data_IF_119727204542
#
_entry.id   IF_119727204542
#
_cell.length_a   1.000
_cell.length_b   1.000
_cell.length_c   1.000
_cell.angle_alpha   90.00
_cell.angle_beta   90.00
_cell.angle_gamma   90.00
#
_symmetry.space_group_name_H-M   'P 1'
#
loop_
_entity.id
_entity.type
_entity.pdbx_description
1 polymer ?
#
# COMPACT_ATOMS: atom_id res chain seq x y z
N UNK A 1 -32.95 27.20 -18.22
CA UNK A 1 -33.09 27.28 -16.53
C UNK A 1 -31.91 25.77 -17.06
N UNK A 2 -30.95 25.50 -17.85
CA UNK A 2 -29.47 24.93 -18.00
C UNK A 2 -29.16 24.08 -17.23
N UNK A 3 -29.07 22.74 -16.77
CA UNK A 3 -28.23 22.91 -15.85
C UNK A 3 -26.73 22.12 -16.31
N UNK A 4 -25.96 23.52 -16.59
CA UNK A 4 -24.87 23.64 -16.44
C UNK A 4 -24.40 22.55 -15.26
N UNK A 5 -23.51 21.37 -15.56
CA UNK A 5 -22.92 20.62 -14.96
C UNK A 5 -22.29 19.33 -15.02
N UNK A 6 -23.29 18.64 -15.85
CA UNK A 6 -22.61 17.17 -16.22
C UNK A 6 -21.98 17.42 -17.71
N UNK A 7 -20.29 17.94 -17.48
CA UNK A 7 -19.62 17.79 -18.63
C UNK A 7 -19.21 16.34 -18.67
N UNK A 8 -19.61 15.53 -19.49
CA UNK A 8 -19.06 14.06 -19.83
C UNK A 8 -17.93 13.79 -19.61
N UNK A 9 -17.15 13.85 -18.30
CA UNK A 9 -16.01 13.41 -18.08
C UNK A 9 -15.62 12.51 -19.09
N UNK A 10 -14.40 12.43 -19.49
CA UNK A 10 -13.85 11.75 -20.54
C UNK A 10 -13.76 10.27 -19.96
N UNK A 11 -14.83 9.42 -20.57
CA UNK A 11 -14.99 8.00 -19.54
C UNK A 11 -13.48 7.08 -20.07
N UNK A 12 -12.52 7.75 -20.70
CA UNK A 12 -11.20 7.22 -20.89
C UNK A 12 -10.32 7.58 -20.21
N UNK A 13 -10.43 8.70 -19.42
CA UNK A 13 -9.59 9.29 -18.35
C UNK A 13 -9.58 8.60 -16.84
N UNK A 14 -10.91 8.45 -16.53
CA UNK A 14 -11.06 7.47 -15.49
C UNK A 14 -11.03 6.08 -15.74
N UNK A 15 -11.38 5.51 -16.39
CA UNK A 15 -10.51 4.17 -16.72
C UNK A 15 -8.91 4.09 -16.57
N UNK A 16 -8.24 5.14 -17.14
CA UNK A 16 -6.80 5.21 -17.36
C UNK A 16 -6.48 5.31 -15.62
N UNK A 17 -6.96 6.15 -15.00
CA UNK A 17 -6.85 6.30 -13.54
C UNK A 17 -7.26 5.19 -12.71
N UNK A 18 -7.85 4.59 -12.86
CA UNK A 18 -8.65 2.97 -12.19
C UNK A 18 -7.61 2.00 -12.55
N UNK A 19 -7.13 1.98 -13.68
CA UNK A 19 -5.96 0.91 -14.33
C UNK A 19 -4.26 1.11 -13.10
N UNK A 20 -4.24 2.41 -13.26
CA UNK A 20 -3.05 3.04 -12.84
C UNK A 20 -3.24 3.15 -10.94
N UNK A 21 -4.45 3.03 -10.23
CA UNK A 21 -4.76 2.63 -9.43
C UNK A 21 -4.85 1.07 -8.68
N UNK A 22 -5.28 0.32 -9.81
CA UNK A 22 -5.23 -0.91 -9.14
C UNK A 22 -3.58 -1.58 -9.43
N UNK A 23 -2.63 -1.00 -10.33
CA UNK A 23 -1.53 -1.68 -10.48
C UNK A 23 -0.56 -0.83 -9.32
N UNK A 24 -1.04 0.17 -9.18
CA UNK A 24 -0.18 0.99 -7.47
C UNK A 24 -0.57 0.21 -6.89
N UNK A 25 -2.10 -0.05 -6.18
CA UNK A 25 -2.58 -1.03 -5.09
C UNK A 25 -1.54 -2.25 -5.06
N UNK A 26 -1.50 -3.15 -6.12
CA UNK A 26 -1.13 -4.05 -6.34
C UNK A 26 0.06 -3.73 -6.17
N UNK A 27 1.43 -3.27 -6.50
CA UNK A 27 2.73 -2.96 -5.90
C UNK A 27 2.69 -2.72 -4.90
N UNK A 28 1.89 -2.01 -4.00
CA UNK A 28 1.99 -1.19 -2.75
C UNK A 28 1.40 -2.74 -2.02
N UNK A 29 0.78 -3.94 -2.38
CA UNK A 29 0.29 -4.67 -1.85
C UNK A 29 1.30 -5.77 -1.66
N UNK A 30 2.08 -6.11 -2.65
CA UNK A 30 3.33 -6.59 -3.09
C UNK A 30 4.66 -6.24 -2.00
N UNK A 31 4.71 -4.99 -1.87
CA UNK A 31 5.74 -4.11 -0.98
C UNK A 31 5.26 -4.30 0.21
N UNK A 32 4.30 -3.98 0.52
CA UNK A 32 3.80 -4.04 1.80
C UNK A 32 3.95 -5.49 2.54
N UNK A 33 3.44 -6.88 1.50
CA UNK A 33 3.58 -8.08 1.88
C UNK A 33 4.87 -8.64 1.96
N UNK A 34 6.15 -8.03 1.10
CA UNK A 34 7.46 -8.35 1.34
C UNK A 34 8.09 -7.21 2.61
N UNK A 35 7.85 -5.81 3.01
CA UNK A 35 7.84 -5.55 3.80
C UNK A 35 7.63 -5.80 5.54
N UNK A 36 6.41 -6.66 5.26
CA UNK A 36 5.15 -6.73 6.68
C UNK A 36 6.41 -8.14 7.04
N UNK A 37 6.90 -9.23 6.63
CA UNK A 37 7.51 -10.42 7.19
C UNK A 37 8.85 -9.41 7.45
N UNK A 38 9.46 -8.92 6.84
CA UNK A 38 10.57 -8.03 7.24
C UNK A 38 10.36 -7.57 8.81
N UNK A 39 9.65 -6.47 8.42
CA UNK A 39 9.33 -5.88 10.10
C UNK A 39 8.61 -6.57 10.73
N UNK A 40 7.86 -7.97 10.86
CA UNK A 40 7.76 -9.03 11.82
C UNK A 40 8.53 -9.59 12.33
N UNK A 41 9.47 -9.88 11.37
CA UNK A 41 10.89 -11.03 11.64
C UNK A 41 11.64 -10.36 12.40
N UNK A 42 12.13 -8.55 12.30
CA UNK A 42 12.87 -7.84 13.01
C UNK A 42 11.84 -7.97 14.68
N UNK A 43 10.79 -7.06 14.46
CA UNK A 43 9.80 -7.31 15.95
C UNK A 43 9.88 -8.63 16.62
N UNK A 44 9.75 -9.60 16.04
CA UNK A 44 9.60 -10.94 16.64
C UNK A 44 10.88 -11.21 16.75
N UNK A 45 12.15 -11.01 16.17
CA UNK A 45 13.72 -11.36 16.90
C UNK A 45 13.32 -10.60 18.14
N UNK A 46 13.39 -9.18 17.87
CA UNK A 46 13.45 -7.99 19.05
C UNK A 46 12.90 -8.91 20.54
N UNK A 47 11.29 -9.31 20.05
CA UNK A 47 10.57 -9.93 20.99
C UNK A 47 10.85 -11.09 22.08
N UNK A 48 11.47 -12.01 20.45
CA UNK A 48 11.52 -13.61 21.51
C UNK A 48 13.04 -13.87 21.90
N UNK A 49 14.13 -13.12 21.22
CA UNK A 49 15.03 -12.81 21.68
C UNK A 49 15.73 -11.24 22.38
N UNK A 50 14.96 -10.91 23.34
CA UNK A 50 15.12 -9.58 24.13
C UNK A 50 16.20 -9.95 24.68
N UNK A 51 16.75 -11.12 25.41
CA UNK A 51 17.85 -11.85 26.61
C UNK A 51 18.99 -12.16 25.96
N UNK A 52 19.32 -12.02 25.25
CA UNK A 52 21.04 -11.89 24.73
C UNK A 52 21.74 -11.24 24.12
N UNK A 53 20.96 -9.88 24.70
CA UNK A 53 21.46 -8.83 24.30
C UNK A 53 21.58 -8.33 26.05
N UNK A 54 22.48 -8.68 26.98
CA UNK A 54 24.02 -8.45 26.83
C UNK A 54 24.13 -6.70 27.92
N UNK A 55 23.62 -7.20 28.24
CA UNK A 55 24.15 -6.22 30.00
C UNK A 55 24.25 -7.32 31.00
N UNK A 56 25.60 -8.38 31.15
CA UNK A 56 26.19 -8.57 32.64
C UNK A 56 27.08 -7.34 32.53
#
# INVERSE_FOLDING_TARGET
PDPAGAAPLPKHILDIWVIVLIILATILIMTALVLCPATAVIIYRVRTHPTRNGIV
#
